data_IF_328809842280
#
_entry.id   IF_328809842280
#
_cell.length_a   1.000
_cell.length_b   1.000
_cell.length_c   1.000
_cell.angle_alpha   90.00
_cell.angle_beta   90.00
_cell.angle_gamma   90.00
#
_symmetry.space_group_name_H-M   'P 1'
#
loop_
_entity.id
_entity.type
_entity.pdbx_description
1 polymer ?
#
# COMPACT_ATOMS: atom_id res chain seq x y z
N UNK A 1 1.17 8.36 24.02
CA UNK A 1 1.09 7.38 22.47
C UNK A 1 1.16 8.73 21.66
N UNK A 2 1.61 8.61 20.72
CA UNK A 2 1.81 9.44 19.62
C UNK A 2 1.20 8.88 17.93
N UNK A 3 0.43 9.66 17.59
CA UNK A 3 -0.33 9.26 16.92
C UNK A 3 0.01 9.27 15.29
N UNK A 4 -0.02 8.33 14.37
CA UNK A 4 0.78 7.92 12.76
C UNK A 4 0.19 9.54 12.10
N UNK A 5 1.04 9.52 11.37
CA UNK A 5 0.80 10.91 10.50
C UNK A 5 -0.24 10.91 9.05
N UNK A 6 -0.93 12.33 9.07
CA UNK A 6 -1.50 11.95 7.53
C UNK A 6 -1.17 11.89 6.57
N UNK A 7 -0.92 10.65 5.82
CA UNK A 7 0.13 11.28 4.59
C UNK A 7 -0.81 10.24 3.25
N UNK A 8 -1.05 11.48 2.48
CA UNK A 8 -1.89 10.77 1.39
C UNK A 8 -1.78 9.45 0.89
N UNK A 9 -2.22 8.25 0.58
CA UNK A 9 -2.38 7.33 -0.06
C UNK A 9 -1.41 6.26 0.88
N UNK A 10 -0.73 6.60 2.17
CA UNK A 10 -0.46 5.44 3.04
C UNK A 10 -1.17 5.44 4.53
N UNK A 11 -2.02 4.22 4.34
CA UNK A 11 -2.21 3.65 6.12
C UNK A 11 -1.40 3.35 6.75
N UNK A 12 -1.61 3.74 8.06
CA UNK A 12 -0.78 3.83 9.02
C UNK A 12 -1.52 2.12 9.97
N UNK A 13 -1.62 1.20 9.38
CA UNK A 13 -2.44 0.26 10.09
C UNK A 13 -1.16 -1.33 9.71
N UNK A 14 -1.31 -1.78 11.13
CA UNK A 14 -1.11 -3.15 10.50
C UNK A 14 -1.87 -4.18 9.49
N UNK A 15 -0.99 -4.49 8.89
CA UNK A 15 -1.77 -5.35 7.54
C UNK A 15 -1.95 -4.46 6.41
N UNK A 16 -1.37 -2.88 6.19
CA UNK A 16 -1.14 -1.98 5.07
C UNK A 16 -0.43 -1.86 4.54
N UNK A 17 -1.20 -1.88 3.36
CA UNK A 17 0.37 -1.94 1.80
C UNK A 17 0.90 -0.99 1.57
N UNK A 18 2.22 -0.88 1.23
CA UNK A 18 2.73 0.61 1.01
C UNK A 18 4.02 0.28 -0.01
N UNK A 19 5.27 1.34 -0.85
CA UNK A 19 6.57 0.93 -1.15
C UNK A 19 7.18 1.16 0.11
N UNK A 20 8.17 0.26 0.00
CA UNK A 20 9.72 1.07 0.99
C UNK A 20 10.99 0.49 0.01
N UNK A 21 11.72 1.69 0.19
CA UNK A 21 13.11 1.49 -0.56
C UNK A 21 13.82 0.86 0.58
N UNK A 22 14.76 0.26 -0.38
CA UNK A 22 15.84 -0.70 0.30
C UNK A 22 17.27 -0.29 0.25
N UNK A 23 17.72 -0.49 0.86
CA UNK A 23 19.18 -0.21 1.08
C UNK A 23 20.03 0.02 -0.80
N UNK A 24 19.84 -0.53 -1.23
CA UNK A 24 20.05 -0.46 -2.90
C UNK A 24 19.47 0.61 -3.28
N UNK A 25 18.25 1.10 -2.64
CA UNK A 25 17.22 2.38 -3.83
C UNK A 25 16.88 1.80 -4.06
N UNK A 26 16.49 0.87 -4.28
CA UNK A 26 15.07 -0.23 -5.24
C UNK A 26 13.93 0.37 -4.35
N UNK A 27 12.91 -0.11 -5.23
CA UNK A 27 11.43 0.16 -4.12
C UNK A 27 10.97 -1.40 -4.73
N UNK A 28 10.54 -1.51 -3.38
CA UNK A 28 9.59 -2.65 -2.80
C UNK A 28 8.47 -2.76 -2.67
N UNK A 29 7.59 -3.66 -2.79
CA UNK A 29 5.73 -3.49 -2.71
C UNK A 29 6.23 -4.32 -1.19
N UNK A 30 5.84 -3.80 -0.17
CA UNK A 30 5.47 -4.49 1.71
C UNK A 30 4.43 -4.29 2.24
N UNK A 31 3.95 -4.66 3.31
CA UNK A 31 3.46 -4.78 4.51
C UNK A 31 3.70 -4.39 5.47
N UNK A 32 3.15 -3.39 6.17
CA UNK A 32 3.19 -3.10 7.74
C UNK A 32 3.15 -4.02 8.98
N UNK A 33 3.74 -4.83 9.86
CA UNK A 33 4.04 -5.88 9.93
C UNK A 33 3.76 -5.93 11.76
N UNK A 34 4.22 -4.32 12.15
CA UNK A 34 3.92 -3.68 13.60
C UNK A 34 3.92 -2.14 13.30
N UNK A 35 3.33 -1.68 14.44
CA UNK A 35 3.81 -0.06 15.04
C UNK A 35 4.39 0.03 16.03
N UNK A 36 5.14 0.87 16.27
CA UNK A 36 5.57 1.19 17.58
C UNK A 36 5.48 2.76 17.57
N UNK A 37 4.50 3.01 18.32
CA UNK A 37 3.80 4.43 18.95
C UNK A 37 4.68 5.12 19.31
N UNK A 38 5.18 5.09 20.10
CA UNK A 38 6.21 5.38 20.98
C UNK A 38 7.18 6.38 20.57
N UNK A 39 8.23 5.14 19.68
CA UNK A 39 9.07 5.54 18.69
C UNK A 39 8.65 5.71 17.32
N UNK A 40 7.48 5.92 16.80
CA UNK A 40 7.25 6.58 15.51
C UNK A 40 7.61 5.88 14.34
N UNK A 41 7.39 4.42 14.55
CA UNK A 41 8.24 3.86 13.59
C UNK A 41 6.93 2.30 13.35
N UNK A 42 7.51 2.10 12.03
CA UNK A 42 6.91 0.85 11.30
C UNK A 42 7.56 -0.12 11.21
N UNK A 43 7.32 -1.14 11.53
CA UNK A 43 8.07 -2.82 10.90
C UNK A 43 7.74 -2.80 9.51
N UNK A 44 8.63 -3.09 8.23
CA UNK A 44 8.55 -3.36 7.06
C UNK A 44 8.88 -4.26 7.18
N UNK A 45 7.81 -5.16 6.06
CA UNK A 45 7.90 -6.27 5.75
C UNK A 45 8.35 -6.31 4.14
N UNK A 46 9.45 -6.90 3.27
CA UNK A 46 8.92 -6.90 1.80
C UNK A 46 8.39 -8.06 1.11
N UNK A 47 7.29 -8.08 0.19
CA UNK A 47 6.72 -8.72 0.12
C UNK A 47 7.74 -9.87 -0.97
N UNK A 48 7.46 -11.24 -0.74
CA UNK A 48 8.15 -12.40 -1.64
C UNK A 48 10.02 -12.02 -0.94
N UNK A 49 9.77 -11.80 0.17
CA UNK A 49 11.29 -11.57 1.06
C UNK A 49 11.43 -12.36 2.04
N UNK A 50 12.76 -13.19 2.63
CA UNK A 50 12.08 -13.68 3.95
C UNK A 50 12.06 -12.60 4.88
N UNK A 51 11.46 -12.34 6.06
CA UNK A 51 11.62 -11.81 7.19
C UNK A 51 12.61 -11.44 7.77
N UNK A 52 13.74 -12.35 8.06
CA UNK A 52 15.29 -11.81 7.78
C UNK A 52 15.62 -9.92 7.77
N UNK A 53 15.05 -10.09 6.25
CA UNK A 53 14.72 -8.30 6.06
C UNK A 53 13.91 -7.62 6.56
N UNK A 54 13.02 -7.75 7.45
CA UNK A 54 12.39 -6.93 7.53
C UNK A 54 12.97 -5.67 8.24
N UNK A 55 12.34 -4.41 8.25
CA UNK A 55 13.65 -3.24 8.59
C UNK A 55 12.69 -1.88 9.34
N UNK A 56 12.92 -1.40 10.28
CA UNK A 56 12.23 -0.72 11.04
C UNK A 56 12.54 1.07 10.33
N UNK A 57 11.56 1.74 10.00
CA UNK A 57 11.30 2.67 9.39
C UNK A 57 10.36 3.76 10.60
N UNK A 58 11.21 5.05 10.54
CA UNK A 58 10.31 6.37 10.99
C UNK A 58 8.72 6.47 9.79
N UNK A 59 8.03 6.78 10.55
CA UNK A 59 6.40 6.53 9.77
C UNK A 59 6.45 7.93 8.68
N UNK A 60 7.22 9.12 8.96
CA UNK A 60 7.41 9.78 8.26
C UNK A 60 8.52 10.11 7.41
N UNK A 61 9.36 8.54 7.35
CA UNK A 61 10.11 8.57 6.30
C UNK A 61 9.94 8.84 4.98
N UNK A 62 11.04 9.30 4.05
CA UNK A 62 11.11 9.53 2.75
C UNK A 62 11.02 8.36 2.05
N UNK A 63 11.44 6.94 2.28
CA UNK A 63 11.78 5.97 1.96
C UNK A 63 10.37 5.18 2.02
N UNK A 64 9.43 5.48 2.77
CA UNK A 64 7.94 5.12 2.65
C UNK A 64 6.89 5.65 1.68
N UNK A 65 6.90 5.35 0.34
CA UNK A 65 5.15 5.77 -0.46
C UNK A 65 4.19 5.19 -0.05
N UNK A 66 3.11 5.30 -0.81
CA UNK A 66 2.04 4.80 -1.26
C UNK A 66 2.30 3.85 -2.25
N UNK A 67 1.28 2.33 -2.01
CA UNK A 67 1.54 1.35 -3.09
C UNK A 67 1.02 1.93 -4.40
N UNK A 68 1.64 1.96 -5.59
CA UNK A 68 1.35 2.37 -7.08
C UNK A 68 -0.09 1.27 -7.31
N UNK A 69 -1.69 1.88 -7.33
CA UNK A 69 -2.35 1.00 -7.67
C UNK A 69 -2.02 0.55 -9.27
N UNK A 70 -1.63 -0.43 -9.96
CA UNK A 70 -1.59 -0.48 -11.22
C UNK A 70 -2.71 -0.45 -11.68
N UNK A 71 -3.52 0.78 -12.07
CA UNK A 71 -4.28 0.93 -13.11
C UNK A 71 -4.70 -0.65 -13.96
N UNK A 72 -5.60 -1.22 -14.39
CA UNK A 72 -5.61 -1.94 -15.36
C UNK A 72 -5.45 -1.67 -16.69
N UNK A 73 -5.86 -0.03 -16.94
CA UNK A 73 -5.50 0.51 -17.92
C UNK A 73 -3.99 0.40 -18.75
N UNK A 74 -3.10 0.86 -17.59
CA UNK A 74 -1.73 1.01 -18.04
C UNK A 74 -1.00 -0.25 -17.97
N UNK A 75 -1.48 -1.43 -17.95
CA UNK A 75 -1.99 -2.85 -18.09
C UNK A 75 -1.78 -3.04 -19.52
N UNK A 76 -3.07 -2.62 -20.04
CA UNK A 76 -3.15 -3.23 -21.38
C UNK A 76 -4.28 -3.92 -20.98
N UNK A 77 -4.33 -4.26 -19.81
CA UNK A 77 -5.38 -5.44 -19.61
C UNK A 77 -7.30 -4.68 -19.85
N UNK A 78 -7.71 -4.38 -20.55
CA UNK A 78 -9.51 -4.03 -20.16
C UNK A 78 -9.54 -4.75 -19.78
N UNK A 79 -10.32 -4.84 -18.04
CA UNK A 79 -11.06 -5.51 -17.80
C UNK A 79 -12.49 -5.81 -18.67
N UNK A 80 -12.80 -7.46 -18.33
CA UNK A 80 -14.21 -7.36 -19.13
C UNK A 80 -14.97 -7.23 -18.73
N UNK A 81 -15.65 -6.56 -19.72
CA UNK A 81 -16.97 -5.46 -19.54
C UNK A 81 -17.79 -6.05 -18.90
N UNK A 82 -18.13 -5.35 -17.19
CA UNK A 82 -19.23 -5.78 -16.61
C UNK A 82 -20.14 -5.01 -17.06
N UNK A 83 -21.19 -5.85 -17.60
CA UNK A 83 -22.05 -5.49 -19.02
C UNK A 83 -23.07 -5.35 -16.81
N UNK A 84 -23.52 -3.63 -17.23
CA UNK A 84 -24.55 -3.01 -15.79
C UNK A 84 -25.50 -3.67 -16.48
N UNK A 85 -26.20 -4.91 -15.55
CA UNK A 85 -27.69 -4.94 -15.74
C UNK A 85 -28.47 -3.70 -14.81
N UNK A 86 -28.63 -3.09 -15.62
CA UNK A 86 -30.19 -2.05 -15.49
C UNK A 86 -30.89 -2.21 -16.05
N UNK A 87 -31.79 -2.65 -15.40
CA UNK A 87 -33.32 -2.12 -15.40
C UNK A 87 -34.17 -1.60 -16.66
N UNK A 88 -34.83 -2.15 -17.62
CA UNK A 88 -35.87 -1.78 -18.19
C UNK A 88 -37.01 -1.54 -17.74
N UNK A 89 -37.31 -0.52 -16.70
CA UNK A 89 -38.69 0.04 -16.51
C UNK A 89 -39.30 0.99 -17.04
N UNK A 90 -40.52 0.53 -17.86
CA UNK A 90 -41.55 1.77 -18.82
C UNK A 90 -41.14 2.41 -19.45
N UNK A 91 -41.46 2.12 -21.01
CA UNK A 91 -42.14 2.63 -21.80
C UNK A 91 -43.24 2.02 -22.49
N UNK A 92 -44.83 2.28 -22.71
CA UNK A 92 -45.24 1.78 -23.43
C UNK A 92 -45.74 0.19 -24.10
#
# INVERSE_FOLDING_TARGET
MKTPPDRSGITFEVGAQLEARDRQKNWYAATIEKIDYDKERVLVHYRQWSRRHNEWFHWSSPYLRPLERVSLRRQGLTPPQAQPFLNYFLSK
#
